data_IF_153639477979
#
_entry.id   IF_153639477979
#
_cell.length_a   1.000
_cell.length_b   1.000
_cell.length_c   1.000
_cell.angle_alpha   90.00
_cell.angle_beta   90.00
_cell.angle_gamma   90.00
#
_symmetry.space_group_name_H-M   'P 1'
#
loop_
_entity.id
_entity.type
_entity.pdbx_description
1 polymer ?
#
# COMPACT_ATOMS: atom_id res chain seq x y z
N UNK A 1 28.27 2.41 24.60
CA UNK A 1 27.91 3.09 23.32
C UNK A 1 26.45 2.29 23.49
N UNK A 2 25.16 3.38 23.90
CA UNK A 2 24.03 2.67 24.18
C UNK A 2 23.29 2.21 22.52
N UNK A 3 23.45 1.11 22.40
CA UNK A 3 22.16 0.78 21.05
C UNK A 3 20.69 1.29 21.51
N UNK A 4 20.65 2.29 21.54
CA UNK A 4 18.92 2.62 21.67
C UNK A 4 18.29 1.70 20.69
N UNK A 5 17.58 1.06 20.76
CA UNK A 5 17.11 0.31 19.82
C UNK A 5 16.25 0.93 19.21
N UNK A 6 16.36 0.98 17.86
CA UNK A 6 14.95 1.70 17.31
C UNK A 6 14.06 1.57 17.18
N UNK A 7 12.78 2.08 17.73
CA UNK A 7 11.60 1.74 17.69
C UNK A 7 11.23 0.56 16.69
N UNK A 8 10.59 0.07 16.69
CA UNK A 8 10.11 -0.79 15.58
C UNK A 8 8.94 0.26 15.33
N UNK A 9 9.27 0.77 14.35
CA UNK A 9 8.17 1.73 14.13
C UNK A 9 7.84 1.24 12.40
N UNK A 10 6.90 0.58 12.64
CA UNK A 10 5.73 -0.12 11.27
C UNK A 10 5.88 1.26 10.49
N UNK A 11 6.97 1.63 9.69
CA UNK A 11 6.89 2.74 8.90
C UNK A 11 7.04 2.94 7.72
N UNK A 12 6.41 1.81 7.15
CA UNK A 12 6.46 1.11 5.91
C UNK A 12 4.74 0.60 5.79
N UNK A 13 3.65 1.62 6.09
CA UNK A 13 1.90 0.96 6.15
C UNK A 13 1.87 1.85 5.04
N UNK A 14 0.36 1.37 4.60
CA UNK A 14 -0.61 2.36 4.12
C UNK A 14 -1.76 2.95 4.90
N UNK A 15 -2.14 4.44 4.58
CA UNK A 15 -2.62 5.13 4.63
C UNK A 15 -4.33 4.71 5.34
N UNK A 16 -4.70 5.45 6.60
CA UNK A 16 -6.23 4.76 6.64
C UNK A 16 -7.05 5.43 4.90
N UNK A 17 -6.89 6.81 4.79
CA UNK A 17 -6.96 7.59 3.82
C UNK A 17 -7.06 6.96 2.39
N UNK A 18 -7.60 6.33 1.52
CA UNK A 18 -7.43 5.40 0.62
C UNK A 18 -9.20 5.46 -0.22
N UNK A 19 -8.82 4.68 -1.64
CA UNK A 19 -9.97 5.07 -2.73
C UNK A 19 -11.03 4.00 -1.93
N UNK A 20 -12.07 4.44 -2.46
CA UNK A 20 -13.64 3.89 -2.17
C UNK A 20 -13.56 1.74 -2.31
N UNK A 21 -12.51 1.80 -3.70
CA UNK A 21 -12.27 0.11 -3.71
C UNK A 21 -11.23 -0.70 -3.26
N UNK A 22 -11.04 0.59 -1.97
CA UNK A 22 -9.77 -0.66 -1.36
C UNK A 22 -10.26 -0.95 -0.15
N UNK A 23 -9.78 -1.95 0.65
CA UNK A 23 -9.53 -2.57 1.85
C UNK A 23 -8.05 -2.56 2.45
N UNK A 24 -7.99 -2.25 3.63
CA UNK A 24 -7.09 -1.91 3.89
C UNK A 24 -6.77 -3.21 5.10
N UNK A 25 -5.80 -4.07 5.43
CA UNK A 25 -5.49 -5.10 6.33
C UNK A 25 -5.11 -4.16 7.67
N UNK A 26 -5.64 -4.90 8.95
CA UNK A 26 -5.55 -4.31 10.86
C UNK A 26 -3.80 -3.85 10.34
N UNK A 27 -3.54 -4.62 10.26
CA UNK A 27 -1.84 -3.93 9.99
C UNK A 27 -1.23 -2.75 9.42
N UNK A 28 -2.11 -2.18 8.60
CA UNK A 28 -1.89 -1.69 7.16
C UNK A 28 -0.92 -1.83 6.35
N UNK A 29 -0.46 -3.27 6.23
CA UNK A 29 0.43 -3.54 5.54
C UNK A 29 -0.06 -4.38 4.27
N UNK A 30 -1.45 -4.76 3.78
CA UNK A 30 -1.77 -5.02 2.91
C UNK A 30 -3.22 -4.27 2.33
N UNK A 31 -3.03 -4.46 0.65
CA UNK A 31 -4.39 -3.64 0.35
C UNK A 31 -5.17 -4.40 -0.72
N UNK A 32 -5.77 -4.40 -0.66
CA UNK A 32 -6.80 -5.61 -1.38
C UNK A 32 -7.95 -4.57 -2.19
N UNK A 33 -8.54 -4.56 -3.64
CA UNK A 33 -9.01 -4.36 -4.23
C UNK A 33 -10.74 -5.21 -4.01
N UNK A 34 -11.37 -4.45 -3.11
CA UNK A 34 -12.88 -5.17 -3.01
C UNK A 34 -14.18 -5.93 -4.40
N UNK A 35 -13.83 -5.83 -5.56
CA UNK A 35 -14.18 -5.96 -5.88
C UNK A 35 -13.13 -6.13 -7.63
N UNK A 36 -12.71 -7.01 -7.70
CA UNK A 36 -11.59 -6.89 -8.79
C UNK A 36 -12.17 -7.16 -10.20
N UNK A 37 -12.88 -8.07 -10.00
CA UNK A 37 -13.68 -8.61 -10.89
C UNK A 37 -14.66 -7.79 -11.84
N UNK A 38 -14.93 -6.94 -11.22
CA UNK A 38 -16.74 -6.04 -11.56
C UNK A 38 -15.74 -4.51 -11.63
N UNK A 39 -14.99 -4.05 -11.17
CA UNK A 39 -14.80 -2.46 -10.89
C UNK A 39 -13.11 -2.18 -10.92
N UNK A 40 -12.18 -1.61 -11.43
CA UNK A 40 -10.52 -1.43 -11.89
C UNK A 40 -9.93 -0.56 -11.42
N UNK A 41 -11.44 0.56 -11.28
CA UNK A 41 -11.12 2.60 -10.53
C UNK A 41 -10.66 2.07 -9.19
N UNK A 42 -10.88 3.55 -9.07
CA UNK A 42 -10.78 4.09 -7.63
C UNK A 42 -10.01 3.65 -6.21
N UNK A 43 -9.01 2.72 -7.11
CA UNK A 43 -8.33 1.92 -5.75
C UNK A 43 -6.85 2.37 -5.52
N UNK A 44 -6.96 3.55 -5.15
CA UNK A 44 -5.44 4.85 -4.79
C UNK A 44 -5.64 4.40 -3.74
N UNK A 45 -4.21 3.68 -3.27
CA UNK A 45 -3.37 3.67 -2.09
C UNK A 45 -1.90 4.71 -1.57
N UNK A 46 -1.92 5.27 -0.51
CA UNK A 46 -0.78 6.16 -0.09
C UNK A 46 0.26 5.19 0.82
N UNK A 47 1.19 5.61 1.16
CA UNK A 47 1.51 5.85 2.13
C UNK A 47 1.53 6.13 3.51
N UNK A 48 1.55 5.76 4.59
CA UNK A 48 0.52 6.41 5.88
C UNK A 48 1.44 7.69 6.28
N UNK A 49 2.73 8.02 5.31
CA UNK A 49 3.03 9.33 5.85
C UNK A 49 3.96 9.65 4.56
N UNK A 50 4.59 10.98 4.37
CA UNK A 50 5.73 11.14 3.75
C UNK A 50 6.64 10.72 3.59
N UNK A 51 7.57 10.05 2.85
CA UNK A 51 8.46 9.47 2.86
C UNK A 51 10.14 10.97 2.87
N UNK A 52 10.72 10.04 3.55
CA UNK A 52 12.01 10.93 3.42
C UNK A 52 13.02 10.78 2.09
N UNK A 53 13.80 12.18 2.25
CA UNK A 53 14.40 11.76 1.39
C UNK A 53 15.24 10.19 0.73
N UNK A 54 15.75 9.81 -0.07
CA UNK A 54 16.29 8.63 -0.32
C UNK A 54 15.82 7.70 0.68
N UNK A 55 14.55 7.70 0.40
CA UNK A 55 13.83 6.51 1.45
C UNK A 55 12.87 5.85 0.90
N UNK A 56 13.01 4.53 0.35
CA UNK A 56 12.03 3.67 -0.23
C UNK A 56 11.30 3.11 0.30
N UNK A 57 10.05 2.92 -0.39
CA UNK A 57 8.67 2.13 0.10
C UNK A 57 8.61 1.11 -0.98
N UNK A 58 9.25 -0.16 -0.63
CA UNK A 58 8.75 -1.28 -1.46
C UNK A 58 7.63 -1.60 -1.27
N UNK A 59 6.81 -2.92 -2.46
CA UNK A 59 5.34 -3.75 -2.27
C UNK A 59 5.57 -4.83 -2.96
N UNK A 60 4.99 -4.92 -2.44
CA UNK A 60 4.76 -6.97 -3.51
C UNK A 60 3.32 -7.07 -4.06
N UNK A 61 3.35 -7.35 -5.26
CA UNK A 61 1.96 -7.85 -5.56
C UNK A 61 1.91 -9.17 -5.64
N UNK A 62 0.96 -9.61 -4.32
CA UNK A 62 0.53 -11.22 -4.38
C UNK A 62 -0.39 -11.67 -5.41
N UNK A 63 -1.58 -10.68 -6.07
CA UNK A 63 -2.66 -11.22 -6.77
C UNK A 63 -2.59 -10.14 -7.72
N UNK A 64 -2.97 -10.46 -9.16
CA UNK A 64 -3.51 -9.95 -10.41
C UNK A 64 -4.30 -10.84 -10.84
N UNK A 65 -5.38 -9.56 -11.33
CA UNK A 65 -6.40 -10.51 -12.24
C UNK A 65 -6.40 -10.36 -13.26
N UNK A 66 -6.89 -11.26 -14.58
CA UNK A 66 -6.86 -11.47 -16.01
C UNK A 66 -7.49 -10.61 -16.59
N UNK A 67 -8.83 -10.10 -16.16
CA UNK A 67 -9.87 -9.52 -16.73
C UNK A 67 -9.79 -8.51 -17.50
N UNK A 68 -8.40 -7.26 -16.81
CA UNK A 68 -8.34 -6.13 -17.38
C UNK A 68 -7.06 -5.89 -17.86
N UNK A 69 -7.15 -5.16 -18.99
CA UNK A 69 -6.31 -4.37 -19.50
C UNK A 69 -5.53 -2.94 -19.32
N UNK A 70 -4.54 -2.83 -18.65
CA UNK A 70 -4.06 -1.62 -18.06
C UNK A 70 -2.63 -1.82 -17.03
N UNK A 71 -2.35 -0.81 -16.42
CA UNK A 71 -1.57 -1.19 -15.59
C UNK A 71 -1.16 -0.49 -14.45
N UNK A 72 -0.18 -1.00 -13.29
CA UNK A 72 -0.18 -0.31 -11.94
C UNK A 72 0.32 0.61 -12.05
N UNK A 73 0.16 1.94 -11.53
CA UNK A 73 0.58 3.31 -11.14
C UNK A 73 1.35 3.62 -9.50
N UNK A 74 2.56 4.05 -9.97
CA UNK A 74 3.27 4.41 -8.44
C UNK A 74 4.00 5.61 -8.60
N UNK A 75 4.18 6.38 -7.82
CA UNK A 75 4.87 7.41 -7.74
C UNK A 75 4.87 8.42 -6.17
#
# INVERSE_FOLDING_TARGET
ASTAAVPNDNWFTFSSFHGDQVVISHDHRNAIRVNPLVEFNNAIVMSQRPLRDDEMFEIIIEKQVDRWSGSLEAG
#
